data_IF_768445203983
#
_entry.id   IF_768445203983
#
_cell.length_a   1.000
_cell.length_b   1.000
_cell.length_c   1.000
_cell.angle_alpha   90.00
_cell.angle_beta   90.00
_cell.angle_gamma   90.00
#
_symmetry.space_group_name_H-M   'P 1'
#
loop_
_entity.id
_entity.type
_entity.pdbx_description
1 polymer ?
#
# COMPACT_ATOMS: atom_id res chain seq x y z
N UNK A 1 -0.22 -12.64 -12.21
CA UNK A 1 -0.49 -11.57 -10.88
C UNK A 1 -0.91 -11.85 -10.20
N UNK A 2 -0.60 -12.01 -8.42
CA UNK A 2 -1.93 -12.31 -7.36
C UNK A 2 -1.93 -11.18 -6.31
N UNK A 3 -3.51 -10.51 -6.53
CA UNK A 3 -3.50 -9.51 -5.91
C UNK A 3 -4.48 -9.74 -4.55
N UNK A 4 -3.58 -9.94 -3.26
CA UNK A 4 -4.30 -9.95 -1.94
C UNK A 4 -5.56 -8.35 -1.31
N UNK A 5 -6.61 -8.27 -1.68
CA UNK A 5 -7.89 -7.67 -1.26
C UNK A 5 -7.91 -7.88 0.47
N UNK A 6 -7.79 -6.68 0.94
CA UNK A 6 -7.63 -7.06 2.62
C UNK A 6 -9.41 -5.98 2.84
N UNK A 7 -10.46 -6.39 3.11
CA UNK A 7 -11.33 -5.63 3.20
C UNK A 7 -12.74 -6.06 4.23
N UNK A 8 -12.60 -5.68 4.87
CA UNK A 8 -14.31 -6.41 6.21
C UNK A 8 -15.62 -6.25 5.53
N UNK A 9 -15.73 -5.55 4.21
CA UNK A 9 -16.65 -5.59 3.50
C UNK A 9 -17.30 -6.87 2.81
N UNK A 10 -18.03 -7.35 1.98
CA UNK A 10 -18.86 -8.19 1.61
C UNK A 10 -18.04 -7.52 0.11
N UNK A 11 -16.86 -8.23 -0.99
CA UNK A 11 -16.79 -7.96 -2.34
C UNK A 11 -17.64 -8.24 -3.26
N UNK A 12 -17.97 -7.74 -4.51
CA UNK A 12 -18.86 -7.93 -5.52
C UNK A 12 -18.71 -9.41 -6.10
N UNK A 13 -19.16 -10.24 -6.36
CA UNK A 13 -18.86 -11.63 -7.08
C UNK A 13 -18.00 -11.26 -8.49
N UNK A 14 -18.70 -10.58 -8.93
CA UNK A 14 -17.98 -9.96 -10.32
C UNK A 14 -16.15 -9.61 -9.98
N UNK A 15 -15.92 -8.92 -9.25
CA UNK A 15 -14.28 -8.51 -8.72
C UNK A 15 -14.20 -9.89 -8.09
N UNK A 16 -14.48 -10.79 -7.60
CA UNK A 16 -13.34 -11.88 -6.98
C UNK A 16 -13.36 -13.01 -7.86
N UNK A 17 -14.36 -13.10 -9.12
CA UNK A 17 -14.10 -14.07 -10.07
C UNK A 17 -12.94 -12.86 -11.49
N UNK A 18 -12.85 -11.91 -11.32
CA UNK A 18 -12.13 -11.25 -11.93
C UNK A 18 -10.95 -11.61 -12.66
N UNK A 19 -10.52 -12.00 -13.67
CA UNK A 19 -8.94 -12.54 -13.91
C UNK A 19 -8.51 -11.57 -15.07
N UNK A 20 -9.05 -9.82 -15.18
CA UNK A 20 -7.98 -9.25 -16.05
C UNK A 20 -8.05 -9.42 -17.94
N UNK A 21 -7.98 -8.32 -18.46
CA UNK A 21 -7.62 -8.81 -19.61
C UNK A 21 -6.78 -9.88 -20.34
N UNK A 22 -5.64 -10.06 -19.55
CA UNK A 22 -4.28 -10.63 -20.00
C UNK A 22 -4.23 -12.47 -18.85
N UNK A 23 -3.42 -12.86 -19.35
CA UNK A 23 -3.86 -14.23 -19.68
C UNK A 23 -3.75 -14.65 -18.46
N UNK A 24 -4.27 -16.18 -18.32
CA UNK A 24 -4.97 -17.36 -17.28
C UNK A 24 -4.43 -16.97 -15.69
N UNK A 25 -3.02 -16.34 -15.45
CA UNK A 25 -2.77 -16.55 -14.37
C UNK A 25 -2.80 -15.16 -13.21
N UNK A 26 -3.64 -14.55 -13.67
CA UNK A 26 -3.90 -12.96 -12.83
C UNK A 26 -5.09 -13.64 -11.82
N UNK A 27 -5.05 -14.06 -10.25
CA UNK A 27 -5.52 -14.42 -9.16
C UNK A 27 -6.25 -13.19 -7.65
N UNK A 28 -7.57 -12.62 -8.12
CA UNK A 28 -7.96 -11.99 -6.78
C UNK A 28 -7.91 -12.86 -5.41
N UNK A 29 -7.35 -12.45 -4.46
CA UNK A 29 -7.48 -13.55 -3.29
C UNK A 29 -7.93 -12.15 -2.31
N UNK A 30 -9.82 -12.16 -1.76
CA UNK A 30 -10.24 -11.22 -1.02
C UNK A 30 -10.19 -11.99 0.47
N UNK A 31 -9.14 -11.60 1.47
CA UNK A 31 -9.28 -11.43 2.74
C UNK A 31 -10.17 -10.83 3.21
N UNK A 32 -11.58 -11.47 3.62
CA UNK A 32 -12.72 -10.98 4.40
C UNK A 32 -12.73 -10.57 5.38
N UNK A 33 -11.96 -9.74 5.79
CA UNK A 33 -11.49 -9.52 7.73
C UNK A 33 -10.78 -8.24 7.47
N UNK A 34 -10.99 -7.82 8.79
CA UNK A 34 -10.42 -6.23 9.04
C UNK A 34 -9.11 -6.48 9.02
N UNK A 35 -7.87 -5.37 8.80
CA UNK A 35 -6.77 -5.44 8.01
C UNK A 35 -5.88 -5.62 9.71
N UNK A 36 -6.58 -5.33 10.57
CA UNK A 36 -5.61 -5.39 11.68
C UNK A 36 -6.13 -6.79 12.06
N UNK A 37 -6.57 -7.63 11.82
CA UNK A 37 -6.60 -9.42 11.79
C UNK A 37 -5.95 -9.80 10.85
N UNK A 38 -5.40 -9.93 9.72
CA UNK A 38 -4.21 -9.88 8.83
C UNK A 38 -2.81 -10.46 9.73
N UNK A 39 -2.59 -11.45 9.49
CA UNK A 39 -1.80 -12.11 9.92
C UNK A 39 -0.63 -12.63 8.63
N UNK A 40 0.66 -12.77 9.28
CA UNK A 40 1.85 -13.04 8.06
C UNK A 40 1.47 -13.91 7.84
N UNK A 41 0.81 -15.21 7.97
CA UNK A 41 0.75 -16.30 7.47
C UNK A 41 -0.42 -16.47 6.64
N UNK A 42 -1.59 -15.17 6.53
CA UNK A 42 -2.57 -15.25 5.79
C UNK A 42 -2.42 -14.54 4.46
N UNK A 43 -0.84 -13.91 4.07
CA UNK A 43 -0.19 -13.39 2.95
C UNK A 43 0.87 -14.28 2.38
N UNK A 44 1.38 -14.35 1.20
CA UNK A 44 2.74 -14.38 0.44
C UNK A 44 3.51 -14.38 1.35
N UNK A 45 4.97 -15.26 0.93
CA UNK A 45 6.51 -15.20 1.74
C UNK A 45 6.89 -13.71 0.93
N UNK A 46 6.95 -13.14 -0.31
CA UNK A 46 6.99 -12.41 -0.99
C UNK A 46 5.71 -11.26 -1.36
N UNK A 47 5.89 -10.04 -0.59
CA UNK A 47 5.36 -9.09 -1.24
C UNK A 47 5.80 -7.91 -2.29
N UNK A 48 5.75 -7.82 -3.57
CA UNK A 48 6.02 -6.79 -4.34
C UNK A 48 5.70 -5.14 -4.02
N UNK A 49 4.50 -4.91 -4.03
CA UNK A 49 3.60 -3.84 -3.96
C UNK A 49 2.53 -3.88 -2.45
N UNK A 50 2.42 -2.88 -1.88
CA UNK A 50 1.75 -2.34 -0.47
C UNK A 50 1.10 -1.65 -1.04
N UNK A 51 -0.71 -1.44 -1.66
CA UNK A 51 -1.38 -0.07 -1.69
C UNK A 51 -2.44 -0.14 -1.07
N UNK A 52 -2.46 0.87 -0.52
CA UNK A 52 -3.68 1.36 0.89
C UNK A 52 -4.43 2.16 0.82
N UNK A 53 -5.36 2.49 0.55
CA UNK A 53 -6.43 3.40 1.01
C UNK A 53 -7.50 3.10 1.90
N UNK A 54 -7.30 3.63 3.29
CA UNK A 54 -8.03 3.64 4.29
C UNK A 54 -8.66 4.48 4.78
N UNK A 55 -9.60 5.07 5.60
CA UNK A 55 -10.14 5.60 6.58
C UNK A 55 -9.77 5.37 7.82
N UNK A 56 -8.18 5.81 7.98
CA UNK A 56 -7.22 5.67 9.47
C UNK A 56 -6.61 6.64 9.36
N UNK A 57 -6.11 7.58 10.72
CA UNK A 57 -5.25 8.33 11.00
C UNK A 57 -3.94 8.16 10.46
N UNK A 58 -3.04 8.72 9.99
CA UNK A 58 -1.43 8.32 9.12
C UNK A 58 -0.59 7.34 9.66
N UNK A 59 -0.45 7.78 11.28
CA UNK A 59 -0.28 7.10 11.91
C UNK A 59 0.02 5.83 11.63
N UNK A 60 -1.38 5.19 12.20
CA UNK A 60 -1.86 3.75 12.13
C UNK A 60 -2.13 3.32 11.10
N UNK A 61 -2.39 4.35 9.51
CA UNK A 61 -2.02 3.45 8.56
C UNK A 61 -0.66 3.18 8.11
N UNK A 62 0.34 3.96 8.88
CA UNK A 62 2.13 3.54 8.56
C UNK A 62 2.08 2.60 9.19
N UNK A 63 1.92 2.03 10.33
CA UNK A 63 2.20 1.11 11.71
C UNK A 63 1.72 -0.21 10.61
N UNK A 64 0.73 0.24 10.14
CA UNK A 64 0.11 -1.31 9.64
C UNK A 64 0.55 -1.51 7.86
N UNK A 65 1.05 -0.26 7.13
CA UNK A 65 1.79 -0.54 6.24
C UNK A 65 3.00 -1.40 6.34
N UNK A 66 4.05 -0.28 7.45
CA UNK A 66 4.94 -1.31 7.64
C UNK A 66 4.96 -2.54 8.27
N UNK A 67 4.34 -3.22 8.97
CA UNK A 67 3.84 -4.31 9.44
C UNK A 67 3.65 -5.24 8.42
N UNK A 68 2.81 -4.94 7.02
CA UNK A 68 2.56 -5.74 5.78
C UNK A 68 3.28 -5.79 4.72
N UNK A 69 4.59 -5.07 4.62
CA UNK A 69 5.88 -4.03 3.69
C UNK A 69 7.01 -5.17 4.60
N UNK A 70 6.82 -5.92 5.99
CA UNK A 70 7.97 -6.46 6.91
C UNK A 70 8.58 -7.37 6.83
N UNK A 71 8.66 -8.09 5.53
CA UNK A 71 8.72 -9.13 4.96
C UNK A 71 10.51 -9.17 4.57
N UNK A 72 11.02 -10.37 3.85
CA UNK A 72 11.93 -9.70 2.70
C UNK A 72 12.53 -8.85 2.14
N UNK A 73 12.79 -7.85 2.69
CA UNK A 73 12.85 -6.74 2.15
C UNK A 73 13.31 -6.30 0.15
N UNK A 74 14.00 -7.46 0.07
CA UNK A 74 14.75 -7.64 -1.51
C UNK A 74 13.02 -7.68 -2.48
N UNK A 75 12.30 -8.46 -2.00
CA UNK A 75 11.25 -8.84 -3.08
C UNK A 75 9.99 -7.55 -2.43
N UNK A 76 9.92 -6.53 -1.66
CA UNK A 76 9.20 -5.16 -2.24
C UNK A 76 10.18 -4.21 -2.98
N UNK A 77 9.18 -3.68 -3.78
CA UNK A 77 9.23 -3.25 -4.89
C UNK A 77 9.30 -1.31 -4.25
N UNK A 78 7.50 -1.34 -4.13
CA UNK A 78 7.43 0.11 -3.50
C UNK A 78 5.58 -0.45 -2.34
N UNK A 79 5.51 1.16 -2.39
CA UNK A 79 4.21 1.39 -1.22
C UNK A 79 3.80 2.27 -2.11
N UNK A 80 1.99 2.70 -2.25
CA UNK A 80 1.28 3.47 -2.20
C UNK A 80 -0.13 3.74 -1.46
N UNK A 81 0.12 4.69 -0.76
CA UNK A 81 -0.42 4.96 0.19
C UNK A 81 -1.52 6.15 0.12
N UNK A 82 -2.77 6.10 0.83
CA UNK A 82 -3.40 7.68 0.97
C UNK A 82 -3.61 7.62 2.26
N UNK A 83 -2.85 8.99 3.00
CA UNK A 83 -2.51 9.17 4.21
C UNK A 83 -4.16 10.70 4.26
N UNK A 84 -4.75 9.92 5.04
CA UNK A 84 -6.31 10.94 5.68
C UNK A 84 -5.88 11.81 6.35
N UNK A 85 -5.72 13.40 6.01
CA UNK A 85 -5.40 14.32 6.86
C UNK A 85 -6.50 14.76 7.82
N UNK A 86 -6.51 14.51 9.05
CA UNK A 86 -7.80 14.20 9.37
C UNK A 86 -8.11 16.20 9.54
N UNK A 87 -7.02 17.34 10.10
CA UNK A 87 -6.89 18.59 10.26
C UNK A 87 -5.56 19.54 9.41
N UNK A 88 -6.47 21.04 9.45
CA UNK A 88 -4.48 21.38 8.56
C UNK A 88 -3.28 20.88 9.58
N UNK A 89 -3.43 21.10 11.22
CA UNK A 89 -2.57 20.85 12.07
C UNK A 89 -1.88 20.05 11.69
N UNK A 90 -2.46 18.96 10.84
CA UNK A 90 -1.77 17.50 10.97
C UNK A 90 -0.34 17.52 9.23
N UNK A 91 -0.55 18.55 8.52
CA UNK A 91 0.02 19.42 7.46
C UNK A 91 1.68 19.21 8.31
N UNK A 92 1.80 19.58 9.15
CA UNK A 92 2.92 19.90 9.77
C UNK A 92 3.62 18.46 10.32
N UNK A 93 3.19 17.58 10.58
CA UNK A 93 3.50 16.26 10.74
C UNK A 93 4.05 15.75 9.40
N UNK A 94 3.82 16.22 8.09
CA UNK A 94 3.97 15.49 6.60
C UNK A 94 5.68 14.89 6.54
N UNK A 95 6.45 16.04 7.22
CA UNK A 95 7.76 15.85 6.96
C UNK A 95 8.13 14.24 7.61
N UNK A 96 7.79 13.85 8.60
CA UNK A 96 7.83 13.13 10.28
C UNK A 96 7.25 11.94 9.23
N UNK A 97 6.02 12.08 8.54
CA UNK A 97 4.88 10.91 8.13
C UNK A 97 6.17 10.15 6.65
N UNK A 98 6.68 11.25 5.82
CA UNK A 98 7.22 10.82 4.71
C UNK A 98 8.60 10.05 5.39
N UNK A 99 9.41 10.45 6.50
CA UNK A 99 10.65 10.39 6.82
C UNK A 99 10.12 8.77 7.45
N UNK A 100 9.16 8.39 8.01
CA UNK A 100 8.53 7.05 8.54
C UNK A 100 8.41 5.69 7.08
N UNK A 101 8.01 6.77 6.17
CA UNK A 101 8.03 5.72 4.95
C UNK A 101 9.66 5.48 4.34
N UNK A 102 10.13 6.58 4.36
CA UNK A 102 12.01 6.60 3.72
C UNK A 102 12.28 4.74 5.04
N UNK A 103 11.98 5.03 6.15
CA UNK A 103 12.69 4.41 7.10
C UNK A 103 12.53 2.67 6.53
N UNK A 104 11.16 2.40 6.07
CA UNK A 104 10.76 1.54 5.44
C UNK A 104 11.49 0.58 4.41
N UNK A 105 12.34 1.45 4.08
CA UNK A 105 13.53 0.98 2.91
C UNK A 105 13.07 1.47 1.91
N UNK A 106 12.23 2.84 1.84
CA UNK A 106 12.22 3.14 0.16
C UNK A 106 13.58 4.16 0.16
N UNK A 107 13.81 4.08 -0.89
CA UNK A 107 15.07 5.50 -1.45
C UNK A 107 14.54 6.23 -2.37
N UNK A 108 13.22 6.54 -2.87
CA UNK A 108 11.96 7.28 -3.31
C UNK A 108 11.39 7.20 -2.35
N UNK A 109 10.69 8.95 -1.92
CA UNK A 109 9.42 8.88 -1.83
C UNK A 109 8.98 10.17 -2.14
N UNK A 110 7.43 10.20 -3.01
CA UNK A 110 7.13 11.09 -3.25
C UNK A 110 5.91 11.43 -2.84
N UNK A 111 5.33 12.42 -2.48
CA UNK A 111 4.11 13.06 -2.18
C UNK A 111 3.31 14.19 -2.87
N UNK A 112 2.04 13.63 -3.15
CA UNK A 112 1.15 14.64 -3.92
C UNK A 112 -0.06 15.04 -3.27
N UNK A 113 -0.84 15.91 -3.83
CA UNK A 113 -2.01 16.59 -3.38
C UNK A 113 -3.21 16.41 -4.41
N UNK A 114 -3.85 14.85 -4.76
CA UNK A 114 -4.44 15.72 -6.09
C UNK A 114 -5.76 16.63 -5.50
N UNK A 115 -5.70 17.06 -6.54
CA UNK A 115 -7.17 18.46 -6.34
C UNK A 115 -8.40 18.16 -5.95
N UNK A 116 -8.99 16.15 -6.62
CA UNK A 116 -10.15 15.87 -6.34
C UNK A 116 -10.08 15.35 -4.58
N UNK A 117 -8.89 15.21 -3.68
CA UNK A 117 -8.44 14.96 -2.38
C UNK A 117 -8.09 15.82 -1.77
N UNK A 118 -9.09 16.42 -0.81
CA UNK A 118 -8.76 17.45 -0.02
C UNK A 118 -8.04 17.84 0.92
N UNK A 119 -8.22 16.58 1.44
CA UNK A 119 -7.09 16.18 2.99
C UNK A 119 -6.64 15.31 2.85
N UNK A 120 -6.18 14.73 1.62
CA UNK A 120 -5.46 13.72 1.23
C UNK A 120 -4.22 13.92 0.58
N UNK A 121 -3.13 12.63 1.13
CA UNK A 121 -1.45 13.26 0.65
C UNK A 121 -1.56 11.82 -0.31
N UNK A 122 -1.52 11.79 -0.72
CA UNK A 122 -1.28 10.64 -2.31
C UNK A 122 0.39 10.19 -2.24
N UNK A 123 0.87 9.44 -1.75
CA UNK A 123 2.28 8.82 -1.46
C UNK A 123 2.63 7.78 -2.19
N UNK A 124 3.40 8.23 -2.75
CA UNK A 124 4.46 7.10 -3.84
C UNK A 124 5.70 6.69 -2.92
N UNK A 125 6.02 5.18 -2.36
CA UNK A 125 7.88 5.21 -2.07
C UNK A 125 8.04 4.03 -2.58
N UNK A 126 9.19 4.01 -3.28
CA UNK A 126 10.31 3.27 -4.49
C UNK A 126 11.18 2.58 -3.61
N UNK A 127 11.23 0.92 -3.86
CA UNK A 127 12.80 0.47 -2.51
C UNK A 127 13.78 0.88 -4.24
N UNK A 128 14.88 0.33 -3.83
CA UNK A 128 16.04 0.68 -5.16
C UNK A 128 15.64 -0.30 -6.56
N UNK A 129 15.29 -1.71 -6.06
CA UNK A 129 14.62 -2.54 -6.95
C UNK A 129 13.19 -2.21 -8.21
N UNK A 130 12.42 -1.33 -6.82
CA UNK A 130 11.09 -0.94 -7.73
C UNK A 130 11.80 0.17 -8.56
N UNK A 131 12.57 1.15 -8.24
CA UNK A 131 12.83 1.83 -9.07
C UNK A 131 13.50 1.68 -10.23
N UNK A 132 14.62 0.42 -10.21
CA UNK A 132 14.99 -0.43 -11.05
C UNK A 132 14.23 -0.40 -12.26
N UNK A 133 13.35 -1.31 -11.44
CA UNK A 133 12.26 -2.06 -12.28
C UNK A 133 10.65 -1.26 -13.18
N UNK A 134 11.10 -0.18 -12.66
CA UNK A 134 10.48 0.91 -13.24
C UNK A 134 10.70 1.61 -14.47
N UNK A 135 12.22 2.13 -14.30
CA UNK A 135 13.44 3.07 -15.35
C UNK A 135 13.45 1.82 -16.56
N UNK A 136 13.65 0.56 -16.33
CA UNK A 136 14.18 -0.43 -17.06
C UNK A 136 16.07 -0.96 -17.62
N UNK A 137 16.19 -0.42 -16.04
CA UNK A 137 17.55 0.08 -15.67
C UNK A 137 18.12 -1.53 -14.86
#
# INVERSE_FOLDING_TARGET
MTVYGIDPALMDPVVLDYRGAAPADNRFIHLHRPMSMVQRADLPAALHWVLMDVNLAPQVALITARRLAARPRHALHGVLLTLKLDDWRAVRHIPRLLASISAMGMEEVKATQLPSNRMELFVCGLTRAGRQRLTGD
#
